data_IF_301092065589
#
_entry.id   IF_301092065589
#
_cell.length_a   1.000
_cell.length_b   1.000
_cell.length_c   1.000
_cell.angle_alpha   90.00
_cell.angle_beta   90.00
_cell.angle_gamma   90.00
#
_symmetry.space_group_name_H-M   'P 1'
#
loop_
_entity.id
_entity.type
_entity.pdbx_description
1 polymer ?
#
# COMPACT_ATOMS: atom_id res chain seq x y z
N UNK A 1 2.52 -3.48 -6.25
CA UNK A 1 2.36 -4.63 -4.01
C UNK A 1 3.59 -3.22 -3.81
N UNK A 2 3.64 -2.80 -2.66
CA UNK A 2 4.13 -2.23 -1.38
C UNK A 2 4.33 -2.46 -0.19
N UNK A 3 5.87 -2.86 0.36
CA UNK A 3 5.62 -3.18 1.62
C UNK A 3 5.74 -1.57 2.41
N UNK A 4 4.97 -1.48 3.61
CA UNK A 4 5.21 -0.15 4.36
C UNK A 4 5.66 -0.77 5.78
N UNK A 5 6.78 0.02 6.47
CA UNK A 5 7.51 -0.41 7.70
C UNK A 5 6.98 1.13 8.63
N UNK A 6 6.48 1.27 9.90
CA UNK A 6 6.55 2.17 10.66
C UNK A 6 7.53 2.26 11.42
N UNK A 7 7.68 3.47 11.80
CA UNK A 7 8.72 3.67 12.80
C UNK A 7 8.10 3.75 14.32
N UNK A 8 9.08 3.63 15.39
CA UNK A 8 8.32 3.02 16.59
C UNK A 8 7.66 4.32 17.59
N UNK A 9 8.08 5.41 17.02
CA UNK A 9 6.48 6.74 17.50
C UNK A 9 5.46 6.41 17.30
N UNK A 10 5.26 5.68 15.79
CA UNK A 10 3.65 5.11 15.37
C UNK A 10 3.14 3.75 16.68
N UNK A 11 3.80 3.39 16.82
CA UNK A 11 3.74 1.74 17.64
C UNK A 11 3.41 2.39 19.21
N UNK A 12 4.02 3.41 20.13
CA UNK A 12 3.89 4.34 20.75
C UNK A 12 3.16 5.18 20.99
N UNK A 13 2.08 5.36 20.04
CA UNK A 13 1.02 6.38 20.01
C UNK A 13 -0.28 5.35 20.69
N UNK A 14 -1.28 6.09 21.29
CA UNK A 14 -2.43 5.42 21.90
C UNK A 14 -3.40 4.90 20.86
N UNK A 15 -3.87 3.94 21.01
CA UNK A 15 -4.70 3.19 20.01
C UNK A 15 -5.58 4.18 19.58
N UNK A 16 -6.52 5.31 20.60
CA UNK A 16 -7.38 6.12 19.92
C UNK A 16 -6.60 7.30 18.55
N UNK A 17 -5.24 7.92 19.42
CA UNK A 17 -4.57 8.64 18.03
C UNK A 17 -4.05 7.83 17.10
N UNK A 18 -3.79 6.44 17.05
CA UNK A 18 -3.69 5.06 16.20
C UNK A 18 -5.37 5.49 14.96
N UNK A 19 -6.26 5.71 15.40
CA UNK A 19 -7.46 5.51 14.59
C UNK A 19 -7.98 6.82 14.07
N UNK A 20 -7.34 7.76 14.83
CA UNK A 20 -7.48 9.15 14.34
C UNK A 20 -7.08 9.22 13.14
N UNK A 21 -5.74 9.19 12.93
CA UNK A 21 -4.89 9.08 12.07
C UNK A 21 -5.33 7.83 10.79
N UNK A 22 -5.82 6.62 10.85
CA UNK A 22 -5.94 6.04 10.02
C UNK A 22 -7.35 6.64 9.26
N UNK A 23 -8.09 6.92 10.06
CA UNK A 23 -9.73 7.65 9.74
C UNK A 23 -9.24 9.03 8.85
N UNK A 24 -8.76 9.70 9.11
CA UNK A 24 -7.41 10.85 8.31
C UNK A 24 -7.03 10.04 6.98
N UNK A 25 -6.37 9.25 6.91
CA UNK A 25 -5.70 8.17 5.97
C UNK A 25 -6.96 7.51 4.81
N UNK A 26 -8.58 7.04 5.69
CA UNK A 26 -9.09 6.23 4.68
C UNK A 26 -9.99 7.60 4.14
N UNK A 27 -10.17 8.68 4.71
CA UNK A 27 -10.79 9.49 3.66
C UNK A 27 -10.44 9.96 2.53
N UNK A 28 -9.28 10.39 1.83
CA UNK A 28 -9.32 10.67 0.68
C UNK A 28 -8.73 9.61 -0.35
N UNK A 29 -9.03 8.00 0.18
CA UNK A 29 -9.14 6.78 -0.88
C UNK A 29 -10.45 6.45 -1.28
N UNK A 30 -11.55 7.28 -0.54
CA UNK A 30 -12.73 6.78 -0.31
C UNK A 30 -13.37 6.69 -2.29
N UNK A 31 -12.93 7.79 -3.00
CA UNK A 31 -12.60 8.41 -4.32
C UNK A 31 -12.49 7.22 -4.90
N UNK A 32 -11.70 6.27 -4.94
CA UNK A 32 -10.53 5.29 -5.73
C UNK A 32 -11.64 3.91 -5.72
N UNK A 33 -12.17 3.45 -4.62
CA UNK A 33 -12.56 2.23 -4.37
C UNK A 33 -13.14 1.30 -5.55
N UNK A 34 -13.78 2.27 -6.37
CA UNK A 34 -14.34 2.03 -7.67
C UNK A 34 -13.28 1.54 -8.91
N UNK A 35 -12.27 2.16 -8.68
CA UNK A 35 -11.34 1.48 -9.65
C UNK A 35 -9.89 1.17 -9.31
N UNK A 36 -9.84 1.62 -8.41
CA UNK A 36 -8.54 0.48 -7.48
C UNK A 36 -8.68 -0.17 -6.44
N UNK A 37 -8.77 -1.52 -6.39
CA UNK A 37 -8.73 -2.43 -5.44
C UNK A 37 -7.80 -2.78 -4.78
N UNK A 38 -8.06 -2.94 -3.90
CA UNK A 38 -6.69 -3.34 -2.29
C UNK A 38 -7.03 -4.15 -1.20
N UNK A 39 -5.78 -4.63 -1.38
CA UNK A 39 -5.64 -5.78 0.06
C UNK A 39 -4.36 -5.57 1.37
N UNK A 40 -5.13 -5.29 2.32
CA UNK A 40 -3.88 -5.54 3.48
C UNK A 40 -3.51 -6.62 3.89
N UNK A 41 -2.16 -7.20 4.20
CA UNK A 41 -1.57 -8.21 5.12
C UNK A 41 -0.25 -7.59 6.03
N UNK A 42 -0.72 -8.09 7.20
CA UNK A 42 0.07 -8.02 8.27
C UNK A 42 1.10 -8.82 8.68
N UNK A 43 2.14 -8.44 8.37
CA UNK A 43 3.89 -8.65 8.44
C UNK A 43 4.50 -8.75 9.67
N UNK A 44 4.38 -7.77 10.64
CA UNK A 44 5.63 -7.74 11.66
C UNK A 44 5.58 -8.71 12.63
N UNK A 45 6.92 -9.48 12.65
CA UNK A 45 7.20 -10.54 13.52
C UNK A 45 7.25 -11.66 12.03
N UNK A 46 6.62 -11.45 10.76
CA UNK A 46 7.01 -12.62 9.99
C UNK A 46 8.12 -12.34 8.53
N UNK A 47 8.36 -10.91 8.58
CA UNK A 47 8.77 -10.52 7.83
C UNK A 47 10.00 -8.76 8.10
N UNK A 48 10.67 -8.22 7.62
CA UNK A 48 11.37 -7.21 7.80
C UNK A 48 10.17 -6.04 7.58
N UNK A 49 9.38 -6.09 7.34
CA UNK A 49 8.06 -4.72 7.17
C UNK A 49 6.81 -5.06 8.13
N UNK A 50 6.02 -4.13 8.44
CA UNK A 50 4.75 -4.35 9.18
C UNK A 50 3.82 -4.79 8.49
N UNK A 51 4.09 -4.14 7.01
CA UNK A 51 2.60 -4.37 6.40
C UNK A 51 3.30 -4.69 4.56
N UNK A 52 2.24 -5.71 3.78
CA UNK A 52 2.35 -5.73 2.68
C UNK A 52 0.99 -5.21 2.24
N UNK A 53 0.74 -4.24 1.38
CA UNK A 53 -0.52 -3.50 0.61
C UNK A 53 0.13 -4.47 -0.93
N UNK A 54 -1.52 -4.52 -1.30
CA UNK A 54 -1.61 -4.78 -2.70
C UNK A 54 -2.40 -4.24 -3.07
N UNK A 55 -2.49 -3.95 -4.50
CA UNK A 55 -3.69 -3.17 -5.60
C UNK A 55 -3.44 -3.77 -6.74
N UNK A 56 -4.89 -3.62 -7.53
CA UNK A 56 -5.03 -3.89 -8.41
C UNK A 56 -5.83 -2.88 -9.34
N UNK A 57 -5.47 -2.11 -10.52
CA UNK A 57 -5.87 -0.90 -11.19
C UNK A 57 -6.05 -1.44 -12.74
N UNK A 58 -6.67 -0.74 -13.51
CA UNK A 58 -6.69 -0.27 -15.07
C UNK A 58 -6.18 0.78 -15.59
N UNK A 59 -6.02 2.07 -13.93
CA UNK A 59 -5.83 3.30 -14.39
C UNK A 59 -4.66 3.76 -13.54
N UNK A 60 -2.94 3.70 -13.99
CA UNK A 60 -2.33 3.81 -12.99
C UNK A 60 -2.13 5.46 -12.74
N UNK A 61 -3.04 6.25 -13.41
CA UNK A 61 -3.39 7.46 -13.04
C UNK A 61 -3.99 8.07 -11.90
N UNK A 62 -5.23 7.23 -12.16
CA UNK A 62 -5.83 7.64 -10.35
C UNK A 62 -4.95 6.63 -9.21
N UNK A 63 -3.87 5.77 -9.39
CA UNK A 63 -3.11 4.98 -8.52
C UNK A 63 -2.29 5.93 -8.09
N UNK A 64 -1.20 6.73 -9.08
CA UNK A 64 -0.65 7.70 -8.48
C UNK A 64 -1.14 8.74 -7.86
N UNK A 65 -2.57 9.10 -7.98
CA UNK A 65 -3.07 10.26 -7.47
C UNK A 65 -3.57 9.83 -6.24
N UNK A 66 -4.11 8.77 -5.92
CA UNK A 66 -4.54 7.90 -4.81
C UNK A 66 -2.83 7.65 -3.93
N UNK A 67 -2.13 7.50 -4.11
CA UNK A 67 -0.38 7.45 -3.32
C UNK A 67 -0.08 9.08 -3.23
N UNK A 68 -0.51 10.17 -4.07
CA UNK A 68 -0.06 11.41 -3.54
C UNK A 68 -0.98 11.61 -2.74
N UNK A 69 -2.49 11.33 -2.62
CA UNK A 69 -3.51 12.06 -2.00
C UNK A 69 -2.56 11.45 -0.06
N UNK A 70 -2.91 10.08 -0.32
CA UNK A 70 -1.89 8.89 1.04
C UNK A 70 -0.61 9.91 1.48
N UNK A 71 0.55 10.42 0.78
CA UNK A 71 1.44 11.14 1.24
C UNK A 71 1.36 12.47 1.56
N UNK A 72 -0.05 13.26 1.53
CA UNK A 72 -0.22 14.43 2.00
C UNK A 72 -0.91 14.29 3.56
N UNK A 73 -1.27 12.82 4.20
CA UNK A 73 -1.92 12.98 5.64
C UNK A 73 -0.79 12.64 6.78
N UNK A 74 -1.21 12.95 7.83
CA UNK A 74 -0.11 12.90 8.47
C UNK A 74 0.31 11.84 8.89
N UNK A 75 -0.28 10.75 8.54
CA UNK A 75 0.23 8.73 8.68
C UNK A 75 1.25 8.57 7.95
N UNK A 76 1.87 9.36 7.03
CA UNK A 76 3.15 9.09 6.13
C UNK A 76 4.35 9.93 7.04
N UNK A 77 4.21 10.60 7.70
CA UNK A 77 5.10 10.87 8.54
C UNK A 77 5.88 9.53 9.58
N UNK A 78 5.48 8.63 9.54
CA UNK A 78 5.40 7.15 10.22
C UNK A 78 5.96 6.16 9.42
N UNK A 79 6.03 6.19 8.39
CA UNK A 79 6.33 5.35 7.05
C UNK A 79 8.11 5.74 6.96
N UNK A 80 9.01 4.49 7.66
CA UNK A 80 10.46 4.75 7.63
C UNK A 80 10.58 3.81 6.32
N UNK A 81 10.05 2.77 5.90
CA UNK A 81 9.69 2.19 4.75
C UNK A 81 8.58 2.62 3.90
N UNK A 82 8.57 2.78 2.58
CA UNK A 82 7.45 2.88 1.74
C UNK A 82 7.57 2.39 0.36
N UNK A 83 7.72 1.41 -0.18
CA UNK A 83 8.10 0.56 -1.02
C UNK A 83 9.59 -0.14 -0.76
N UNK A 84 10.55 -0.46 -1.38
CA UNK A 84 12.32 -0.77 -1.42
C UNK A 84 11.65 -2.06 -1.21
N UNK A 85 11.03 -3.26 -2.32
CA UNK A 85 11.12 -2.43 -3.49
C UNK A 85 9.34 -2.25 -3.68
N UNK A 86 9.26 -1.04 -4.53
CA UNK A 86 7.58 -0.89 -5.05
C UNK A 86 7.42 -1.98 -6.83
N UNK A 87 6.85 -2.98 -6.42
CA UNK A 87 6.65 -3.98 -7.48
C UNK A 87 5.50 -3.89 -8.23
N UNK A 88 5.74 -3.17 -9.59
CA UNK A 88 4.61 -2.69 -10.77
C UNK A 88 4.98 -4.09 -11.33
N UNK A 89 3.64 -4.70 -11.71
CA UNK A 89 3.68 -5.83 -12.49
C UNK A 89 2.02 -5.97 -13.62
N UNK A 90 1.71 -6.52 -14.40
CA UNK A 90 0.42 -6.90 -15.08
C UNK A 90 -0.12 -8.21 -15.10
N UNK A 91 -1.04 -8.71 -14.57
CA UNK A 91 -1.84 -9.59 -14.08
C UNK A 91 -2.09 -10.29 -15.33
N UNK A 92 -1.83 -11.58 -15.32
CA UNK A 92 -1.73 -12.77 -16.87
C UNK A 92 -2.04 -14.10 -15.77
N UNK A 93 -2.45 -15.33 -16.25
CA UNK A 93 -2.94 -16.15 -16.15
C UNK A 93 -1.21 -17.17 -16.61
N UNK A 94 -1.21 -18.16 -15.76
CA UNK A 94 -0.14 -18.89 -15.71
C UNK A 94 0.70 -18.98 -16.86
N UNK A 95 -0.40 -19.80 -17.98
CA UNK A 95 0.26 -20.22 -19.45
C UNK A 95 0.53 -18.85 -20.32
N UNK A 96 0.29 -17.63 -20.06
CA UNK A 96 0.32 -16.55 -20.78
C UNK A 96 1.83 -15.91 -20.24
N UNK A 97 2.00 -15.95 -18.95
CA UNK A 97 3.42 -16.16 -18.39
C UNK A 97 4.86 -16.91 -18.88
N UNK A 98 4.17 -18.26 -19.10
CA UNK A 98 5.46 -19.12 -19.39
C UNK A 98 5.74 -19.11 -21.07
N UNK A 99 5.19 -18.54 -21.81
CA UNK A 99 4.70 -18.20 -23.39
C UNK A 99 5.52 -17.04 -23.67
N UNK A 100 5.39 -15.93 -22.62
CA UNK A 100 6.46 -14.84 -22.76
C UNK A 100 7.81 -15.17 -22.30
N UNK A 101 7.95 -16.00 -21.26
CA UNK A 101 9.29 -16.22 -20.62
C UNK A 101 10.43 -17.23 -21.63
N UNK A 102 9.80 -17.94 -22.43
CA UNK A 102 10.22 -18.89 -23.29
C UNK A 102 10.77 -18.88 -25.10
N UNK A 103 10.06 -17.62 -24.97
CA UNK A 103 10.47 -17.01 -26.34
C UNK A 103 12.21 -16.37 -26.25
#
# INVERSE_FOLDING_TARGET
>A
MIPIRKNAEWWNLSKEDRVALMKEHTIPTVAYFKTVKRKLYHSTGLSDVDFLTYFETNDLGEFNDLVIALRMVREDTFNVQLGEPTIIGTLKNWDEIVDLLMQ
#
